data_IF_335208532396
#
_entry.id   IF_335208532396
#
_cell.length_a   1.000
_cell.length_b   1.000
_cell.length_c   1.000
_cell.angle_alpha   90.00
_cell.angle_beta   90.00
_cell.angle_gamma   90.00
#
_symmetry.space_group_name_H-M   'P 1'
#
loop_
_entity.id
_entity.type
_entity.pdbx_description
1 polymer ?
#
# COMPACT_ATOMS: atom_id res chain seq x y z
N UNK A 1 6.86 4.34 -6.25
CA UNK A 1 6.37 5.47 -6.79
C UNK A 1 5.54 4.20 -8.47
N UNK A 2 4.20 4.25 -8.40
CA UNK A 2 3.71 3.24 -9.55
C UNK A 2 3.05 3.65 -10.47
N UNK A 3 3.53 4.19 -11.99
CA UNK A 3 2.84 4.97 -12.70
C UNK A 3 2.43 3.91 -14.13
N UNK A 4 0.96 4.03 -13.69
CA UNK A 4 0.22 2.56 -15.21
C UNK A 4 -0.42 3.38 -15.94
N UNK A 5 -0.11 3.02 -17.09
CA UNK A 5 -0.58 3.83 -18.28
C UNK A 5 -0.99 2.43 -19.32
N UNK A 6 -2.51 3.00 -19.74
CA UNK A 6 -3.66 2.35 -20.56
C UNK A 6 -2.99 2.96 -22.46
N UNK A 7 -3.17 1.86 -23.12
CA UNK A 7 -3.61 2.14 -24.35
C UNK A 7 -4.89 2.80 -24.54
N UNK A 8 -5.08 3.73 -25.96
CA UNK A 8 -6.13 4.31 -25.97
C UNK A 8 -7.03 3.06 -26.83
N UNK A 9 -8.46 3.28 -26.60
CA UNK A 9 -9.19 2.36 -26.77
C UNK A 9 -10.28 1.62 -25.43
N UNK A 10 -10.85 0.98 -25.58
CA UNK A 10 -11.61 0.30 -24.27
C UNK A 10 -10.89 -0.97 -23.64
N UNK A 11 -10.06 -1.55 -24.36
CA UNK A 11 -9.27 -2.65 -23.72
C UNK A 11 -8.73 -2.83 -22.29
N UNK A 12 -8.88 -3.14 -21.41
CA UNK A 12 -8.15 -3.14 -19.53
C UNK A 12 -6.82 -3.28 -20.04
N UNK A 13 -5.97 -2.76 -19.52
CA UNK A 13 -4.49 -3.17 -19.10
C UNK A 13 -4.38 -3.19 -17.61
N UNK A 14 -3.70 -4.16 -17.86
CA UNK A 14 -2.95 -4.36 -15.98
C UNK A 14 -1.37 -4.65 -15.73
N UNK A 15 -1.20 -4.33 -14.64
CA UNK A 15 -0.05 -4.13 -13.78
C UNK A 15 -0.17 -4.42 -12.25
N UNK A 16 0.82 -5.57 -12.23
CA UNK A 16 1.56 -6.27 -10.80
C UNK A 16 2.15 -5.89 -10.39
N UNK A 17 2.28 -4.87 -9.26
CA UNK A 17 3.42 -4.65 -8.61
C UNK A 17 3.91 -4.89 -6.94
N UNK A 18 5.02 -5.85 -7.34
CA UNK A 18 5.76 -6.17 -6.15
C UNK A 18 6.63 -5.61 -5.47
N UNK A 19 6.67 -5.55 -4.26
CA UNK A 19 7.79 -5.22 -3.44
C UNK A 19 7.71 -5.71 -2.18
N UNK A 20 9.12 -5.98 -1.21
CA UNK A 20 10.00 -6.33 -0.56
C UNK A 20 10.78 -5.60 0.43
N UNK A 21 10.32 -5.08 1.74
CA UNK A 21 11.03 -4.17 2.73
C UNK A 21 11.66 -4.94 3.77
N UNK A 22 12.87 -4.63 3.94
CA UNK A 22 13.55 -5.61 5.51
C UNK A 22 13.37 -4.34 6.48
N UNK A 23 13.71 -3.81 7.39
CA UNK A 23 14.05 -2.94 8.13
C UNK A 23 15.03 -3.82 8.94
N UNK A 24 16.25 -3.55 9.42
CA UNK A 24 16.81 -4.48 9.61
C UNK A 24 17.02 -4.13 11.48
N UNK A 25 17.35 -4.46 12.49
CA UNK A 25 17.67 -4.43 13.99
C UNK A 25 17.55 -2.94 14.09
N UNK A 26 16.94 -2.23 14.52
CA UNK A 26 17.03 -0.46 15.04
C UNK A 26 16.90 0.31 13.94
N UNK A 27 16.88 -0.38 12.88
CA UNK A 27 16.43 0.97 11.89
C UNK A 27 14.90 1.11 11.96
N UNK A 28 15.35 2.70 11.36
CA UNK A 28 14.24 3.64 11.09
C UNK A 28 13.96 3.89 9.47
N UNK A 29 12.57 3.86 8.86
CA UNK A 29 12.11 4.15 7.71
C UNK A 29 10.83 4.54 7.32
N UNK A 30 11.20 5.37 6.59
CA UNK A 30 9.23 6.09 6.26
C UNK A 30 9.30 5.66 4.40
N UNK A 31 8.47 4.94 4.42
CA UNK A 31 7.73 4.59 2.92
C UNK A 31 6.77 5.33 2.42
N UNK A 32 6.75 5.36 1.04
CA UNK A 32 5.48 6.00 0.68
C UNK A 32 5.24 4.95 -1.12
N UNK A 33 4.34 4.36 -0.93
CA UNK A 33 3.53 3.91 -2.17
C UNK A 33 2.54 4.73 -2.30
N UNK A 34 2.37 5.30 -4.19
CA UNK A 34 1.92 6.30 -4.55
C UNK A 34 1.89 5.61 -5.88
N UNK A 35 0.39 5.52 -6.13
CA UNK A 35 -0.20 4.95 -7.67
C UNK A 35 -1.02 5.75 -7.96
N UNK A 36 -0.70 6.12 -9.52
CA UNK A 36 -0.87 6.75 -10.49
C UNK A 36 -1.15 6.40 -11.67
N UNK A 37 -2.33 7.11 -12.25
CA UNK A 37 -2.44 6.68 -13.87
C UNK A 37 -2.08 7.81 -14.65
N UNK A 38 -1.24 7.26 -16.03
CA UNK A 38 -1.24 8.54 -16.39
C UNK A 38 -2.08 8.95 -17.82
N UNK A 39 -2.72 8.57 -18.15
CA UNK A 39 -3.83 8.36 -18.78
C UNK A 39 -5.51 8.30 -18.43
N UNK A 40 -6.53 8.62 -19.01
CA UNK A 40 -7.77 8.43 -18.82
C UNK A 40 -8.48 7.30 -19.47
N UNK A 41 -7.33 6.53 -19.71
CA UNK A 41 -7.52 5.00 -19.93
C UNK A 41 -8.19 4.38 -18.45
N UNK A 42 -8.95 2.93 -19.09
CA UNK A 42 -9.18 2.15 -18.20
C UNK A 42 -7.93 1.28 -17.47
N UNK A 43 -7.49 0.73 -16.21
CA UNK A 43 -5.99 0.17 -15.82
C UNK A 43 -6.80 -0.89 -14.73
N UNK A 44 -6.15 -1.47 -14.51
CA UNK A 44 -6.57 -2.59 -13.25
C UNK A 44 -4.87 -2.33 -12.45
N UNK A 45 -4.76 -1.87 -11.87
CA UNK A 45 -3.59 -2.11 -10.85
C UNK A 45 -3.06 -2.73 -10.07
N UNK A 46 -2.83 -3.31 -9.47
CA UNK A 46 -2.64 -4.58 -8.38
C UNK A 46 -1.19 -3.97 -7.88
N UNK A 47 -1.34 -4.21 -6.07
CA UNK A 47 -0.08 -4.17 -5.63
C UNK A 47 -0.15 -4.60 -4.20
N UNK A 48 1.06 -5.56 -4.31
CA UNK A 48 1.50 -6.57 -3.23
C UNK A 48 2.97 -5.67 -2.62
N UNK A 49 2.96 -5.08 -0.98
CA UNK A 49 4.39 -5.00 -0.53
C UNK A 49 4.17 -5.68 1.01
N UNK A 50 5.31 -6.74 1.01
CA UNK A 50 5.74 -7.54 2.21
C UNK A 50 6.64 -6.53 2.95
N UNK A 51 6.57 -6.20 4.25
CA UNK A 51 7.63 -5.89 4.81
C UNK A 51 7.62 -6.50 6.23
N UNK A 52 8.98 -6.85 6.50
CA UNK A 52 9.50 -7.33 7.62
C UNK A 52 9.87 -5.80 8.56
N UNK A 53 9.73 -5.93 9.77
CA UNK A 53 9.99 -4.93 10.62
C UNK A 53 11.19 -5.61 11.94
N UNK A 54 12.26 -6.01 11.96
CA UNK A 54 13.44 -6.76 13.11
C UNK A 54 13.07 -5.91 14.17
N UNK A 55 13.53 -6.60 15.44
CA UNK A 55 13.03 -6.50 16.65
C UNK A 55 14.28 -4.70 16.84
N UNK A 56 13.27 -4.09 17.47
CA UNK A 56 13.62 -2.16 17.88
C UNK A 56 13.46 -1.42 16.56
N UNK A 57 12.55 -2.15 15.47
CA UNK A 57 12.66 -1.12 14.19
C UNK A 57 11.21 -0.47 14.22
N UNK A 58 11.53 0.71 13.41
CA UNK A 58 10.60 1.63 13.77
C UNK A 58 9.98 2.49 11.92
N UNK A 59 9.29 2.01 11.77
CA UNK A 59 8.07 2.04 10.21
C UNK A 59 7.29 2.71 10.17
N UNK A 60 7.32 3.96 9.70
CA UNK A 60 6.18 4.62 8.83
C UNK A 60 5.78 4.08 7.06
N UNK A 61 4.60 3.66 7.11
CA UNK A 61 3.87 2.89 5.74
C UNK A 61 2.96 4.59 5.61
N UNK A 62 2.87 4.73 3.99
CA UNK A 62 1.81 5.76 4.05
C UNK A 62 1.85 5.12 2.32
N UNK A 63 0.03 4.61 2.02
CA UNK A 63 -0.34 4.50 0.68
C UNK A 63 -1.11 5.27 0.11
N UNK A 64 -0.85 5.98 -0.84
CA UNK A 64 -1.39 7.13 -2.23
C UNK A 64 -1.81 6.16 -3.11
N UNK A 65 -3.71 5.83 -3.37
CA UNK A 65 -4.08 5.46 -4.21
C UNK A 65 -4.92 6.43 -5.00
N UNK A 66 -4.34 7.11 -5.82
CA UNK A 66 -4.77 8.03 -6.68
C UNK A 66 -4.82 7.95 -7.60
N UNK A 67 -5.10 6.65 -8.34
CA UNK A 67 -5.80 6.46 -9.67
C UNK A 67 -7.29 7.01 -10.18
N UNK A 68 -7.52 6.96 -11.71
CA UNK A 68 -8.18 7.88 -12.44
C UNK A 68 -9.24 7.07 -11.80
N UNK A 69 -10.90 7.69 -11.87
CA UNK A 69 -12.32 6.87 -11.33
C UNK A 69 -12.46 5.84 -12.64
N UNK A 70 -11.68 5.43 -13.50
CA UNK A 70 -12.01 4.22 -14.54
C UNK A 70 -11.03 3.26 -14.03
N UNK A 71 -10.79 3.17 -13.14
CA UNK A 71 -9.30 2.10 -12.42
C UNK A 71 -9.92 0.69 -11.46
N UNK A 72 -9.49 -0.24 -11.36
CA UNK A 72 -9.53 -1.03 -10.56
C UNK A 72 -9.06 -1.27 -9.56
N UNK A 73 -8.30 -1.07 -8.55
CA UNK A 73 -7.07 -1.10 -7.79
C UNK A 73 -7.41 -2.40 -6.53
N UNK A 74 -6.67 -3.35 -6.89
CA UNK A 74 -6.59 -4.46 -5.91
C UNK A 74 -5.36 -4.45 -5.21
N UNK A 75 -5.37 -4.40 -4.24
CA UNK A 75 -3.51 -4.19 -3.19
C UNK A 75 -3.70 -5.26 -1.86
N UNK A 76 -2.79 -6.11 -1.60
CA UNK A 76 -2.28 -6.70 -0.50
C UNK A 76 -1.20 -6.23 0.19
N UNK A 77 -1.11 -5.88 1.01
CA UNK A 77 -0.10 -5.59 2.05
C UNK A 77 0.24 -6.33 3.27
N UNK A 78 1.49 -7.16 3.83
CA UNK A 78 1.70 -8.01 4.59
C UNK A 78 2.85 -7.39 5.25
N UNK A 79 2.88 -7.36 6.92
CA UNK A 79 3.66 -6.33 7.73
C UNK A 79 3.82 -7.77 8.70
N UNK A 80 5.24 -7.94 9.12
CA UNK A 80 5.10 -8.89 10.21
C UNK A 80 6.22 -7.75 11.56
N UNK A 81 6.13 -7.97 12.19
CA UNK A 81 6.55 -7.13 13.43
C UNK A 81 7.52 -7.86 14.03
N UNK A 82 8.51 -7.77 14.74
CA UNK A 82 9.63 -8.00 15.62
C UNK A 82 9.46 -7.93 17.06
N UNK A 83 10.19 -8.24 18.03
CA UNK A 83 10.23 -7.74 19.13
C UNK A 83 10.32 -6.14 19.24
N UNK A 84 9.37 -5.74 20.43
CA UNK A 84 9.67 -4.37 20.59
C UNK A 84 9.67 -3.28 19.58
N UNK A 85 9.25 -3.61 18.30
CA UNK A 85 9.48 -2.83 17.30
C UNK A 85 7.90 -2.28 16.87
N UNK A 86 7.55 -0.98 16.25
CA UNK A 86 6.77 -0.35 16.01
C UNK A 86 6.94 -0.08 14.35
N UNK A 87 5.27 0.00 14.27
CA UNK A 87 4.96 0.54 12.68
C UNK A 87 3.63 1.08 12.47
N UNK A 88 3.41 2.15 11.67
CA UNK A 88 2.84 3.00 11.73
C UNK A 88 1.74 3.09 10.30
N UNK A 89 0.74 3.23 9.69
CA UNK A 89 0.58 2.69 8.56
C UNK A 89 -0.91 3.60 7.88
N UNK A 90 -0.82 4.43 7.19
CA UNK A 90 -2.19 5.19 6.48
C UNK A 90 -1.93 5.25 5.34
N UNK A 91 -3.25 4.43 4.77
CA UNK A 91 -3.77 4.40 3.59
C UNK A 91 -4.76 5.26 3.21
N UNK A 92 -4.40 6.28 2.37
CA UNK A 92 -5.58 7.26 1.62
C UNK A 92 -5.78 6.72 0.04
N UNK A 93 -7.08 6.35 -0.35
CA UNK A 93 -7.67 5.14 -0.83
C UNK A 93 -9.01 6.11 -1.69
N UNK A 94 -7.94 7.46 -2.60
CA UNK A 94 -9.58 8.00 -2.95
C UNK A 94 -9.62 8.20 -4.75
N UNK A 95 -8.76 7.22 -5.14
CA UNK A 95 -9.15 7.11 -6.53
C UNK A 95 -9.91 5.35 -6.83
N UNK A 96 -10.01 5.38 -7.91
CA UNK A 96 -10.47 4.21 -8.67
C UNK A 96 -11.86 4.03 -8.85
N UNK A 97 -12.63 3.30 -9.82
CA UNK A 97 -14.36 3.06 -9.72
C UNK A 97 -14.75 1.97 -8.78
N UNK A 98 -13.49 1.27 -8.71
CA UNK A 98 -13.48 -0.43 -7.69
C UNK A 98 -12.02 -0.14 -7.13
N UNK A 99 -12.30 -0.22 -5.10
CA UNK A 99 -10.89 -0.07 -4.60
C UNK A 99 -11.24 -1.24 -3.33
N UNK A 100 -10.13 -2.36 -3.64
CA UNK A 100 -10.26 -2.71 -2.91
C UNK A 100 -8.73 -3.01 -2.00
N UNK A 101 -8.43 -2.66 -0.79
CA UNK A 101 -7.06 -2.85 -0.17
C UNK A 101 -6.89 -3.94 1.42
N UNK A 102 -5.89 -4.25 1.23
CA UNK A 102 -6.15 -4.92 2.46
C UNK A 102 -4.41 -4.86 3.18
N UNK A 103 -5.22 -4.92 4.58
CA UNK A 103 -3.45 -4.59 5.00
C UNK A 103 -3.44 -6.05 6.31
N UNK A 104 -2.70 -7.33 6.16
CA UNK A 104 -2.99 -7.76 7.00
C UNK A 104 -1.54 -7.75 7.73
N UNK A 105 -1.63 -8.00 9.05
CA UNK A 105 -0.33 -7.82 10.28
C UNK A 105 -0.33 -8.73 11.34
N UNK A 106 1.24 -9.84 10.97
CA UNK A 106 1.39 -10.49 12.11
C UNK A 106 2.28 -10.17 13.08
N UNK A 107 2.13 -9.89 14.29
CA UNK A 107 2.82 -9.67 15.31
C UNK A 107 3.96 -11.06 16.13
N UNK A 108 5.22 -11.05 15.45
CA UNK A 108 5.86 -12.00 15.78
C UNK A 108 6.76 -12.31 16.94
N UNK A 109 7.04 -11.37 17.69
CA UNK A 109 7.51 -11.67 19.14
C UNK A 109 6.78 -10.88 19.81
N UNK A 110 7.38 -10.65 20.96
CA UNK A 110 6.88 -9.82 22.62
C UNK A 110 6.80 -8.34 22.55
N UNK A 111 5.92 -7.56 23.12
CA UNK A 111 5.62 -6.22 23.15
C UNK A 111 5.71 -5.38 21.75
N UNK A 112 4.84 -5.68 20.81
CA UNK A 112 4.32 -4.89 19.92
C UNK A 112 3.93 -4.12 20.12
N UNK A 113 3.73 -2.69 19.32
CA UNK A 113 2.54 -1.87 18.78
C UNK A 113 2.08 -2.05 17.22
N UNK A 114 1.43 -2.47 17.22
CA UNK A 114 0.62 -2.67 15.37
C UNK A 114 0.35 -0.94 15.25
N UNK A 115 0.65 -0.97 14.05
CA UNK A 115 -0.04 0.29 13.01
C UNK A 115 -1.96 0.51 13.60
N UNK A 116 -2.23 1.31 14.18
CA UNK A 116 -3.67 1.81 13.79
C UNK A 116 -4.22 2.01 12.63
N UNK A 117 -4.90 0.95 11.73
CA UNK A 117 -5.55 1.10 10.71
C UNK A 117 -6.53 2.02 10.11
N UNK A 118 -5.39 3.12 9.88
CA UNK A 118 -7.09 4.56 9.24
C UNK A 118 -7.24 4.21 8.04
N UNK A 119 -8.39 3.93 7.14
CA UNK A 119 -8.51 4.08 5.94
C UNK A 119 -9.77 5.00 5.56
N UNK A 120 -8.93 6.44 5.32
CA UNK A 120 -10.17 7.23 5.15
C UNK A 120 -10.52 7.18 3.75
N UNK A 121 -11.97 7.40 3.64
CA UNK A 121 -12.85 7.49 2.25
C UNK A 121 -13.02 8.78 2.42
N UNK A 122 -12.77 9.78 0.97
CA UNK A 122 -13.15 11.14 0.72
C UNK A 122 -14.63 10.55 0.07
N UNK A 123 -15.52 10.50 1.03
CA UNK A 123 -16.65 10.60 0.71
C UNK A 123 -17.22 11.47 -0.28
N UNK A 124 -17.59 11.11 -1.92
CA UNK A 124 -18.37 12.03 -2.65
C UNK A 124 -19.41 12.94 -2.15
N UNK A 125 -19.29 14.08 -2.46
CA UNK A 125 -20.67 14.99 -2.26
C UNK A 125 -21.53 14.95 -3.44
#
# INVERSE_FOLDING_TARGET
>A
MHITSGLAGDALNTAHYRHHLALESGAEATIVEHYLTSMSSRISPAGDLTMTVADNAHLQHIKLAFENARSYHFAHNDLLLGRDASAFSSSFLLGGQVLRHQTSTRLGGEKQQPAPQFAGDAGEK
#
